data_IF_199160234010
#
_entry.id   IF_199160234010
#
_cell.length_a   1.000
_cell.length_b   1.000
_cell.length_c   1.000
_cell.angle_alpha   90.00
_cell.angle_beta   90.00
_cell.angle_gamma   90.00
#
_symmetry.space_group_name_H-M   'P 1'
#
loop_
_entity.id
_entity.type
_entity.pdbx_description
1 polymer ?
#
# COMPACT_ATOMS: atom_id res chain seq x y z
N UNK A 1 22.16 -47.58 12.53
CA UNK A 1 20.93 -46.35 12.42
C UNK A 1 21.64 -44.65 12.89
N UNK A 2 22.54 -44.66 13.44
CA UNK A 2 23.05 -42.86 13.31
C UNK A 2 23.16 -42.30 12.10
N UNK A 3 23.88 -43.06 10.97
CA UNK A 3 23.94 -42.40 9.87
C UNK A 3 22.89 -41.93 8.78
N UNK A 4 22.09 -42.61 9.33
CA UNK A 4 20.71 -41.79 8.74
C UNK A 4 19.76 -41.02 9.06
N UNK A 5 19.56 -40.89 10.62
CA UNK A 5 19.93 -39.23 10.94
C UNK A 5 20.18 -38.13 10.64
N UNK A 6 21.64 -37.85 10.08
CA UNK A 6 22.45 -37.02 9.71
C UNK A 6 21.93 -36.67 8.39
N UNK A 7 21.23 -37.43 7.18
CA UNK A 7 20.86 -36.96 6.36
C UNK A 7 19.37 -36.32 6.60
N UNK A 8 18.62 -36.50 7.35
CA UNK A 8 17.32 -35.93 7.40
C UNK A 8 17.74 -34.36 8.19
N UNK A 9 18.37 -34.25 8.95
CA UNK A 9 18.54 -32.96 9.08
C UNK A 9 19.22 -31.84 8.07
N UNK A 10 19.30 -31.84 6.72
CA UNK A 10 19.98 -31.16 6.32
C UNK A 10 18.60 -30.58 5.21
N UNK A 11 17.85 -31.32 5.41
CA UNK A 11 16.11 -30.98 4.20
C UNK A 11 15.86 -30.01 5.07
N UNK A 12 15.99 -29.28 6.77
CA UNK A 12 14.74 -28.12 7.08
C UNK A 12 15.47 -27.10 6.93
N UNK A 13 16.51 -26.91 6.72
CA UNK A 13 17.54 -25.71 7.08
C UNK A 13 17.64 -24.54 5.79
N UNK A 14 16.72 -24.96 4.61
CA UNK A 14 16.65 -24.26 3.45
C UNK A 14 15.75 -23.55 3.08
N UNK A 15 15.22 -23.08 4.37
CA UNK A 15 14.12 -21.38 4.35
C UNK A 15 14.17 -20.70 4.87
N UNK A 16 14.91 -20.67 5.81
CA UNK A 16 16.08 -19.45 6.19
C UNK A 16 16.13 -18.40 5.46
N UNK A 17 16.37 -18.51 4.26
CA UNK A 17 17.43 -17.34 3.10
C UNK A 17 16.85 -16.19 2.66
N UNK A 18 15.49 -16.45 2.86
CA UNK A 18 14.50 -15.21 1.78
C UNK A 18 13.70 -14.62 2.67
N UNK A 19 14.21 -13.66 3.67
CA UNK A 19 13.88 -12.31 4.60
C UNK A 19 12.70 -11.70 2.88
N UNK A 20 11.47 -11.92 3.49
CA UNK A 20 11.01 -11.04 2.97
C UNK A 20 10.70 -9.77 3.48
N UNK A 21 11.62 -8.80 2.81
CA UNK A 21 11.99 -7.24 3.09
C UNK A 21 10.45 -6.65 2.21
N UNK A 22 9.63 -7.13 3.28
CA UNK A 22 8.17 -5.90 3.29
C UNK A 22 8.82 -4.33 3.26
N UNK A 23 9.24 -3.76 2.11
CA UNK A 23 9.37 -2.49 2.01
C UNK A 23 8.43 -1.58 2.62
N UNK A 24 7.97 -1.11 3.65
CA UNK A 24 7.19 0.15 3.49
C UNK A 24 6.63 1.07 2.59
N UNK A 25 5.43 1.18 2.13
CA UNK A 25 5.24 1.68 1.18
C UNK A 25 4.76 3.23 1.83
N UNK A 26 5.56 3.80 1.43
CA UNK A 26 5.53 5.74 2.00
C UNK A 26 4.56 5.67 1.14
N UNK A 27 3.48 5.91 2.49
CA UNK A 27 2.05 7.18 2.27
C UNK A 27 2.65 8.21 1.75
N UNK A 28 2.74 8.69 0.54
CA UNK A 28 2.95 9.91 0.47
C UNK A 28 1.89 10.61 0.66
N UNK A 29 1.71 11.78 1.34
CA UNK A 29 0.71 12.61 1.43
C UNK A 29 0.23 12.85 -0.19
N UNK A 30 -1.22 13.14 0.01
CA UNK A 30 -2.11 13.31 -1.09
C UNK A 30 -1.81 14.39 -1.89
N UNK A 31 -1.08 14.96 -3.36
CA UNK A 31 0.02 15.48 -4.25
C UNK A 31 -1.23 16.92 -3.98
N UNK A 32 -2.90 16.79 -3.87
CA UNK A 32 -3.84 18.12 -3.48
C UNK A 32 -4.13 18.84 -2.98
N UNK A 33 -3.56 19.81 -3.19
CA UNK A 33 -3.94 21.02 -1.44
C UNK A 33 -5.05 21.00 -1.57
N UNK A 34 -5.89 20.99 -3.33
CA UNK A 34 -7.61 20.87 -3.27
C UNK A 34 -8.15 20.63 -4.48
N UNK A 35 -9.37 20.98 -4.67
CA UNK A 35 -9.92 20.18 -6.15
C UNK A 35 -10.17 20.68 -7.14
N UNK A 36 -9.29 21.49 -7.32
CA UNK A 36 -8.78 22.58 -7.99
C UNK A 36 -7.44 22.05 -8.89
N UNK A 37 -6.96 21.86 -7.72
CA UNK A 37 -5.72 21.04 -8.58
C UNK A 37 -5.70 19.76 -8.80
N UNK A 38 -6.45 18.61 -8.45
CA UNK A 38 -6.77 17.50 -8.59
C UNK A 38 -7.41 17.50 -10.23
N UNK A 39 -8.67 18.75 -10.24
CA UNK A 39 -9.18 18.72 -11.48
C UNK A 39 -8.33 19.16 -12.79
N UNK A 40 -7.28 20.37 -12.44
CA UNK A 40 -6.26 20.13 -13.16
C UNK A 40 -5.82 19.18 -13.62
N UNK A 41 -5.13 18.06 -13.35
CA UNK A 41 -4.88 16.64 -13.28
C UNK A 41 -5.94 15.61 -14.20
N UNK A 42 -7.11 16.01 -13.93
CA UNK A 42 -8.24 15.49 -14.52
C UNK A 42 -8.84 14.44 -13.22
N UNK A 43 -8.31 14.74 -11.96
CA UNK A 43 -8.78 13.71 -11.28
C UNK A 43 -10.10 14.28 -10.13
N UNK A 44 -10.67 13.08 -10.15
CA UNK A 44 -12.04 13.49 -9.46
C UNK A 44 -12.62 12.23 -9.00
N UNK A 45 -13.62 12.68 -8.30
CA UNK A 45 -14.08 10.79 -7.65
C UNK A 45 -13.05 10.05 -7.05
N UNK A 46 -12.23 10.39 -6.44
CA UNK A 46 -11.08 9.66 -5.41
C UNK A 46 -11.23 9.10 -4.25
N UNK A 47 -11.45 7.89 -3.99
CA UNK A 47 -11.79 7.07 -2.83
C UNK A 47 -10.82 7.06 -2.52
N UNK A 48 -11.26 6.81 -0.74
CA UNK A 48 -10.16 6.82 0.28
C UNK A 48 -9.40 5.96 0.38
N UNK A 49 -9.01 4.79 -0.39
CA UNK A 49 -7.76 4.11 -0.37
C UNK A 49 -7.11 4.54 -1.81
N UNK A 50 -7.36 5.52 -2.27
CA UNK A 50 -6.84 6.05 -3.26
C UNK A 50 -5.58 7.12 -3.02
N UNK A 51 -3.92 7.00 -3.38
CA UNK A 51 -2.62 8.01 -2.72
C UNK A 51 -3.36 9.65 -3.09
N UNK A 52 -4.30 9.89 -3.54
CA UNK A 52 -4.91 10.78 -3.59
C UNK A 52 -6.05 11.66 -2.87
N UNK A 53 -6.63 10.72 -2.25
CA UNK A 53 -7.29 11.20 -1.17
C UNK A 53 -7.17 11.29 -0.15
N UNK A 54 -7.13 13.01 0.40
CA UNK A 54 -7.16 13.71 1.09
C UNK A 54 -8.45 13.79 1.94
N UNK A 55 -8.33 13.97 3.17
CA UNK A 55 -10.07 14.04 3.97
C UNK A 55 -10.20 15.46 4.07
N UNK A 56 -9.46 16.75 4.02
CA UNK A 56 -9.63 17.80 3.40
C UNK A 56 -9.90 17.91 2.04
N UNK A 57 -10.09 16.78 1.22
CA UNK A 57 -10.72 17.30 -0.38
C UNK A 57 -11.88 16.23 -0.52
N UNK A 58 -12.42 15.71 0.94
CA UNK A 58 -13.88 15.06 0.97
C UNK A 58 -14.57 15.96 1.93
N UNK A 59 -15.36 16.86 1.13
CA UNK A 59 -15.70 18.06 2.41
C UNK A 59 -17.25 17.59 2.65
N UNK A 60 -18.02 16.56 2.27
CA UNK A 60 -18.91 15.99 2.97
C UNK A 60 -18.96 14.61 3.62
N UNK A 61 -17.18 14.46 3.21
CA UNK A 61 -16.99 12.93 4.39
C UNK A 61 -17.72 11.88 3.92
N UNK A 62 -17.92 11.93 2.59
CA UNK A 62 -18.48 10.63 2.03
C UNK A 62 -17.79 9.49 1.94
N UNK A 63 -16.62 10.02 1.48
CA UNK A 63 -15.55 8.95 1.39
C UNK A 63 -15.16 8.58 -0.40
N UNK A 64 -15.63 9.88 -1.08
CA UNK A 64 -14.85 10.09 -2.32
C UNK A 64 -14.82 11.85 -2.49
N UNK A 65 -13.38 11.85 -1.75
CA UNK A 65 -13.16 13.48 -2.20
C UNK A 65 -12.73 13.81 -3.69
N UNK A 66 -13.24 15.15 -4.00
CA UNK A 66 -13.42 15.58 -5.36
C UNK A 66 -14.32 15.29 -5.90
N UNK A 67 -15.55 15.23 -5.93
CA UNK A 67 -16.87 14.26 -6.18
C UNK A 67 -17.23 15.39 -7.73
N UNK A 68 -18.05 15.14 -8.31
CA UNK A 68 -18.15 15.59 -9.46
C UNK A 68 -20.29 15.27 -9.23
N UNK A 69 -20.77 14.97 -8.09
CA UNK A 69 -22.14 14.71 -8.02
C UNK A 69 -22.68 16.71 -8.18
#
# INVERSE_FOLDING_TARGET
MLRRLVLMAAAAAAVLGLGVFVAPTALADPPYANCKAAAADGRYNIPRGDPAYGAWLDRDNDGIACDRR
#
